data_IF_187267728198
#
_entry.id   IF_187267728198
#
_cell.length_a   1.000
_cell.length_b   1.000
_cell.length_c   1.000
_cell.angle_alpha   90.00
_cell.angle_beta   90.00
_cell.angle_gamma   90.00
#
_symmetry.space_group_name_H-M   'P 1'
#
loop_
_entity.id
_entity.type
_entity.pdbx_description
1 polymer ?
#
# COMPACT_ATOMS: atom_id res chain seq x y z
N UNK A 1 -28.38 17.64 -3.79
CA UNK A 1 -27.42 17.46 -3.79
C UNK A 1 -26.16 18.26 -3.06
N UNK A 2 -26.31 19.07 -2.52
CA UNK A 2 -25.30 20.06 -1.35
C UNK A 2 -25.20 18.97 -0.17
N UNK A 3 -26.06 18.56 0.62
CA UNK A 3 -26.25 17.50 1.44
C UNK A 3 -25.19 16.31 1.06
N UNK A 4 -25.28 15.45 0.15
CA UNK A 4 -24.75 14.64 -0.56
C UNK A 4 -23.27 14.82 -1.13
N UNK A 5 -22.72 15.96 -1.53
CA UNK A 5 -21.74 16.06 -1.35
C UNK A 5 -20.95 16.71 -0.48
N UNK A 6 -21.56 17.52 0.70
CA UNK A 6 -21.34 17.46 1.76
C UNK A 6 -21.01 16.24 2.51
N UNK A 7 -21.73 15.62 2.82
CA UNK A 7 -22.06 14.30 3.60
C UNK A 7 -20.75 13.40 2.79
N UNK A 8 -20.32 13.38 1.47
CA UNK A 8 -19.13 12.69 0.76
C UNK A 8 -17.76 13.19 0.83
N UNK A 9 -17.74 14.21 1.07
CA UNK A 9 -16.53 15.16 1.30
C UNK A 9 -16.02 15.21 2.41
N UNK A 10 -17.06 15.22 3.62
CA UNK A 10 -16.78 15.28 5.20
C UNK A 10 -16.57 13.82 5.50
N UNK A 11 -17.34 12.82 4.83
CA UNK A 11 -17.01 11.05 5.02
C UNK A 11 -15.55 11.13 4.04
N UNK A 12 -15.07 11.34 2.97
CA UNK A 12 -13.88 11.19 2.51
C UNK A 12 -12.76 11.96 3.22
N UNK A 13 -12.92 12.90 3.81
CA UNK A 13 -11.80 13.78 4.74
C UNK A 13 -12.14 12.89 5.66
N UNK A 14 -12.62 12.47 6.46
CA UNK A 14 -12.94 11.97 7.49
C UNK A 14 -12.21 10.67 7.62
N UNK A 15 -12.19 10.02 6.74
CA UNK A 15 -11.62 8.44 6.54
C UNK A 15 -10.35 8.48 5.98
N UNK A 16 -9.86 9.98 4.89
CA UNK A 16 -8.45 10.32 4.71
C UNK A 16 -7.82 10.24 6.12
N UNK A 17 -8.13 11.70 6.95
CA UNK A 17 -7.86 11.82 7.87
C UNK A 17 -7.52 10.50 9.03
N UNK A 18 -8.42 9.93 9.00
CA UNK A 18 -8.17 8.95 10.23
C UNK A 18 -7.51 7.34 9.72
N UNK A 19 -7.63 7.60 8.28
CA UNK A 19 -6.33 6.36 7.55
C UNK A 19 -4.97 6.52 7.86
N UNK A 20 -4.67 7.72 7.50
CA UNK A 20 -2.95 8.49 8.13
C UNK A 20 -2.62 8.73 9.35
N UNK A 21 -3.66 8.99 10.28
CA UNK A 21 -3.56 9.65 11.80
C UNK A 21 -3.18 7.97 12.15
N UNK A 22 -3.98 6.78 11.89
CA UNK A 22 -3.92 5.04 12.17
C UNK A 22 -2.70 4.79 12.08
N UNK A 23 -2.31 5.32 11.14
CA UNK A 23 -0.64 4.83 10.37
C UNK A 23 0.21 5.03 11.11
N UNK A 24 0.25 5.95 12.00
CA UNK A 24 1.85 6.98 13.06
C UNK A 24 1.06 6.63 14.16
N UNK A 25 0.21 5.54 15.04
CA UNK A 25 -0.10 5.10 15.89
C UNK A 25 0.24 3.86 16.67
N UNK A 26 0.41 3.39 15.83
CA UNK A 26 0.43 1.35 15.82
C UNK A 26 2.21 0.96 16.46
N UNK A 27 2.35 1.30 17.96
CA UNK A 27 3.44 0.41 18.77
C UNK A 27 2.93 -1.21 18.74
N UNK A 28 3.86 -1.25 18.03
CA UNK A 28 3.91 -3.21 18.32
C UNK A 28 5.41 -3.90 17.92
N UNK A 29 5.32 -5.00 18.58
CA UNK A 29 7.18 -6.14 18.11
C UNK A 29 7.32 -6.06 16.92
N UNK A 30 5.59 -5.91 16.11
CA UNK A 30 5.57 -5.95 14.45
C UNK A 30 6.08 -5.02 13.89
N UNK A 31 6.70 -3.82 14.28
CA UNK A 31 6.71 -2.58 13.70
C UNK A 31 8.35 -2.36 13.67
N UNK A 32 9.04 -3.34 15.48
CA UNK A 32 10.57 -3.09 15.52
C UNK A 32 11.28 -3.27 14.48
N UNK A 33 11.02 -4.47 13.12
CA UNK A 33 11.58 -5.05 12.28
C UNK A 33 11.50 -4.51 11.38
N UNK A 34 13.12 -4.24 10.68
CA UNK A 34 13.19 -3.00 9.60
C UNK A 34 12.47 -3.44 8.12
N UNK A 35 11.80 -2.84 7.82
CA UNK A 35 10.83 -2.61 6.40
C UNK A 35 11.67 -3.40 5.04
N UNK A 36 13.13 -3.15 5.33
CA UNK A 36 13.65 -3.84 4.03
C UNK A 36 13.89 -5.41 4.37
N UNK A 37 13.83 -6.00 5.65
CA UNK A 37 13.82 -7.43 5.55
C UNK A 37 12.40 -8.12 5.24
N UNK A 38 11.64 -7.04 5.68
CA UNK A 38 10.18 -7.69 5.05
C UNK A 38 9.98 -7.55 3.62
N UNK A 39 10.61 -6.26 3.56
CA UNK A 39 10.17 -5.98 1.67
C UNK A 39 11.05 -7.45 0.82
N UNK A 40 11.79 -7.54 1.12
CA UNK A 40 12.98 -8.47 0.99
C UNK A 40 12.47 -10.25 0.92
N UNK A 41 11.66 -10.35 2.04
CA UNK A 41 10.92 -11.29 2.40
C UNK A 41 9.72 -11.43 1.31
N UNK A 42 8.99 -10.50 1.84
CA UNK A 42 7.45 -10.55 0.43
C UNK A 42 7.78 -10.90 -1.06
N UNK A 43 9.28 -10.25 -1.27
CA UNK A 43 9.41 -10.39 -3.23
C UNK A 43 9.62 -12.01 -3.02
N UNK A 44 10.64 -12.79 -2.05
CA UNK A 44 10.95 -13.55 -1.93
C UNK A 44 9.79 -14.67 -2.17
N UNK A 45 8.85 -14.41 -1.06
CA UNK A 45 7.79 -15.36 -0.77
C UNK A 45 7.14 -15.19 -2.38
N UNK A 46 6.88 -14.28 -2.73
CA UNK A 46 5.69 -14.26 -4.27
C UNK A 46 6.46 -14.58 -4.97
N UNK A 47 7.45 -14.89 -5.22
CA UNK A 47 9.27 -15.75 -6.32
C UNK A 47 8.54 -16.92 -6.33
N UNK A 48 9.07 -17.70 -5.02
CA UNK A 48 8.62 -19.07 -4.30
C UNK A 48 7.25 -19.53 -4.63
N UNK A 49 6.26 -18.87 -4.54
CA UNK A 49 5.03 -19.06 -4.65
C UNK A 49 4.80 -19.35 -6.26
N UNK A 50 5.00 -18.56 -6.82
CA UNK A 50 5.34 -18.55 -8.46
C UNK A 50 5.59 -19.25 -9.21
N UNK A 51 7.43 -19.70 -8.82
CA UNK A 51 8.22 -20.83 -9.49
C UNK A 51 8.05 -22.33 -9.29
N UNK A 52 6.69 -22.28 -7.87
CA UNK A 52 6.34 -23.71 -7.90
C UNK A 52 5.59 -24.47 -8.76
N UNK A 53 5.43 -25.37 -9.38
CA UNK A 53 4.28 -26.48 -9.86
C UNK A 53 3.91 -27.82 -9.02
N UNK A 54 4.76 -27.83 -7.96
CA UNK A 54 4.10 -28.67 -6.68
C UNK A 54 3.02 -28.44 -4.89
N UNK A 55 2.09 -29.20 -4.97
CA UNK A 55 1.23 -28.54 -4.63
C UNK A 55 1.47 -28.80 -2.96
N UNK A 56 2.90 -29.62 -2.13
CA UNK A 56 2.78 -30.17 -1.49
C UNK A 56 3.65 -28.83 -1.16
N UNK A 57 5.03 -27.80 -1.70
CA UNK A 57 5.58 -27.15 -1.53
C UNK A 57 4.67 -26.10 -1.63
N UNK A 58 3.71 -25.69 -1.71
CA UNK A 58 2.98 -24.55 -2.32
C UNK A 58 2.09 -24.22 -0.55
N UNK A 59 1.30 -25.81 -0.24
CA UNK A 59 0.64 -25.87 1.06
C UNK A 59 2.16 -25.50 1.97
N UNK A 60 3.28 -26.08 2.16
CA UNK A 60 4.04 -25.46 3.22
C UNK A 60 4.31 -24.18 3.17
N UNK A 61 4.52 -23.40 2.13
CA UNK A 61 4.26 -22.19 2.02
C UNK A 61 3.45 -21.12 2.56
N UNK A 62 2.29 -21.84 2.59
CA UNK A 62 1.28 -21.14 2.84
C UNK A 62 0.83 -21.37 4.54
N UNK A 63 1.75 -22.54 4.96
CA UNK A 63 1.43 -22.89 6.56
C UNK A 63 2.56 -21.47 7.01
N UNK A 64 3.92 -21.95 6.66
CA UNK A 64 4.90 -20.95 6.90
C UNK A 64 4.45 -19.40 7.09
N UNK A 65 3.86 -18.81 6.44
CA UNK A 65 3.07 -17.53 6.17
C UNK A 65 2.12 -17.63 7.60
N UNK A 66 1.16 -18.42 7.70
CA UNK A 66 0.41 -18.83 8.61
C UNK A 66 1.12 -18.55 10.11
N UNK A 67 2.55 -19.15 10.38
CA UNK A 67 3.17 -19.44 11.21
C UNK A 67 3.44 -18.14 12.12
N UNK A 68 3.78 -16.85 10.46
CA UNK A 68 4.84 -15.85 11.05
C UNK A 68 3.85 -14.78 11.50
N UNK A 69 2.25 -14.87 10.58
CA UNK A 69 1.63 -14.13 11.53
C UNK A 69 1.30 -14.18 12.75
N UNK A 70 1.11 -15.05 12.46
CA UNK A 70 0.49 -15.58 14.14
C UNK A 70 1.78 -15.05 15.38
N UNK A 71 3.37 -15.48 14.59
CA UNK A 71 4.31 -15.25 15.45
C UNK A 71 4.31 -13.40 15.75
N UNK A 72 4.29 -12.96 14.46
CA UNK A 72 3.85 -11.12 14.15
C UNK A 72 2.58 -10.95 15.01
N UNK A 73 1.31 -12.05 15.65
CA UNK A 73 0.20 -11.34 16.32
C UNK A 73 -0.63 -10.22 15.64
N UNK A 74 -0.48 -10.66 14.28
CA UNK A 74 -1.47 -9.87 12.94
C UNK A 74 -2.73 -10.57 13.15
N UNK A 75 -4.02 -9.99 12.73
CA UNK A 75 -5.52 -10.11 13.51
C UNK A 75 -5.70 -10.33 11.85
N UNK A 76 -5.95 -11.73 11.87
CA UNK A 76 -6.26 -12.93 10.74
C UNK A 76 -7.82 -12.58 9.84
N UNK A 77 -8.95 -11.99 11.17
CA UNK A 77 -10.18 -11.55 10.48
C UNK A 77 -9.73 -10.50 9.68
N UNK A 78 -8.77 -8.98 10.00
CA UNK A 78 -8.22 -8.29 9.36
C UNK A 78 -7.73 -8.63 8.38
N UNK A 79 -6.70 -9.29 8.08
CA UNK A 79 -6.32 -10.26 6.81
C UNK A 79 -7.38 -10.48 5.91
N UNK A 80 -8.89 -11.63 6.34
CA UNK A 80 -9.33 -12.19 5.72
C UNK A 80 -10.58 -11.14 5.20
N UNK A 81 -11.05 -10.05 5.47
CA UNK A 81 -11.55 -8.92 5.46
C UNK A 81 -11.43 -8.58 3.95
N UNK A 82 -9.61 -8.11 3.85
CA UNK A 82 -8.95 -7.65 3.10
C UNK A 82 -8.69 -8.42 1.50
N UNK A 83 -8.27 -9.64 1.73
CA UNK A 83 -7.81 -10.51 0.63
C UNK A 83 -8.96 -11.46 0.28
N UNK A 84 -10.64 -11.56 0.93
CA UNK A 84 -11.23 -12.52 0.23
C UNK A 84 -11.80 -12.16 -0.87
N UNK A 85 -12.04 -10.78 -1.39
CA UNK A 85 -12.70 -10.43 -2.38
C UNK A 85 -11.47 -10.57 -3.61
N UNK A 86 -10.45 -10.54 -3.64
CA UNK A 86 -9.62 -10.49 -4.41
C UNK A 86 -8.93 -11.95 -4.96
N UNK A 87 -8.86 -12.81 -3.96
CA UNK A 87 -8.74 -14.38 -4.13
C UNK A 87 -10.48 -14.85 -5.36
N UNK A 88 -11.41 -14.20 -4.51
CA UNK A 88 -12.50 -14.84 -5.08
C UNK A 88 -12.41 -14.28 -6.52
N UNK A 89 -11.75 -13.27 -7.12
CA UNK A 89 -11.91 -12.71 -8.16
C UNK A 89 -11.15 -13.62 -9.21
N UNK A 90 -9.89 -13.68 -8.32
CA UNK A 90 -8.96 -14.84 -9.14
C UNK A 90 -9.89 -16.36 -9.61
N UNK A 91 -10.20 -16.77 -8.66
CA UNK A 91 -10.67 -17.71 -8.57
C UNK A 91 -12.06 -18.01 -9.91
N UNK A 92 -12.69 -16.64 -10.08
CA UNK A 92 -13.85 -16.34 -10.81
C UNK A 92 -12.83 -16.24 -12.22
N UNK A 93 -11.80 -15.87 -12.63
CA UNK A 93 -11.16 -15.89 -13.96
C UNK A 93 -10.81 -16.95 -14.21
N UNK A 94 -10.54 -18.04 -12.99
CA UNK A 94 -9.99 -19.45 -13.29
C UNK A 94 -10.93 -20.33 -13.82
N UNK A 95 -12.12 -19.92 -13.35
CA UNK A 95 -13.50 -20.98 -13.31
C UNK A 95 -13.62 -21.60 -14.44
N UNK A 96 -13.28 -20.99 -15.75
CA UNK A 96 -12.98 -21.72 -16.98
C UNK A 96 -12.60 -22.77 -17.20
N UNK A 97 -11.09 -22.89 -16.83
CA UNK A 97 -10.42 -24.00 -16.68
C UNK A 97 -10.27 -24.77 -15.52
N UNK A 98 -11.56 -25.21 -14.93
CA UNK A 98 -11.69 -26.00 -13.87
C UNK A 98 -12.34 -27.48 -14.43
N UNK A 99 -12.98 -26.99 -15.63
CA UNK A 99 -13.12 -28.23 -16.53
C UNK A 99 -12.29 -29.22 -17.39
N UNK A 100 -11.08 -28.17 -17.38
CA UNK A 100 -10.14 -28.79 -18.53
C UNK A 100 -8.90 -29.60 -17.41
N UNK A 101 -8.52 -28.76 -16.79
CA UNK A 101 -7.90 -29.15 -15.34
C UNK A 101 -8.20 -28.55 -13.94
N UNK A 102 -8.38 -29.59 -13.04
CA UNK A 102 -8.81 -29.24 -11.58
C UNK A 102 -7.30 -28.65 -10.79
N UNK A 103 -6.24 -29.68 -11.26
CA UNK A 103 -5.12 -29.39 -10.43
C UNK A 103 -4.40 -28.02 -10.80
N UNK A 104 -4.47 -27.20 -12.11
CA UNK A 104 -3.86 -26.24 -12.02
C UNK A 104 -4.78 -25.03 -11.93
N UNK A 105 -5.89 -25.70 -11.90
CA UNK A 105 -7.21 -24.23 -11.32
C UNK A 105 -6.07 -23.97 -10.11
N UNK A 106 -6.85 -25.07 -9.07
CA UNK A 106 -6.37 -25.13 -7.70
C UNK A 106 -5.18 -24.75 -6.98
N UNK A 107 -3.41 -25.07 -8.14
CA UNK A 107 -2.03 -24.75 -7.85
C UNK A 107 -2.49 -23.21 -7.96
N UNK A 108 -3.01 -22.69 -9.05
CA UNK A 108 -3.19 -20.55 -9.59
C UNK A 108 -3.71 -20.36 -8.37
N UNK A 109 -4.93 -20.71 -8.21
CA UNK A 109 -6.07 -20.30 -6.93
C UNK A 109 -4.75 -20.21 -5.12
N UNK A 110 -4.53 -21.10 -5.41
CA UNK A 110 -3.69 -21.01 -4.19
C UNK A 110 -2.23 -19.80 -3.77
N UNK A 111 -1.27 -20.07 -5.47
CA UNK A 111 -0.19 -18.81 -5.96
C UNK A 111 -0.76 -17.90 -5.71
N UNK A 112 -2.23 -17.22 -5.90
CA UNK A 112 -2.29 -15.93 -5.56
C UNK A 112 -2.78 -15.59 -4.27
N UNK A 113 -3.49 -16.81 -3.51
CA UNK A 113 -3.64 -16.74 -2.00
C UNK A 113 -2.35 -16.24 -1.15
N UNK A 114 -1.17 -17.12 -1.23
CA UNK A 114 0.12 -16.96 -1.15
C UNK A 114 0.33 -15.73 -1.29
N UNK A 115 0.61 -15.04 -2.53
CA UNK A 115 1.23 -13.53 -2.87
C UNK A 115 -0.07 -12.70 -2.65
N UNK A 116 -0.86 -12.86 -2.47
CA UNK A 116 -2.03 -11.89 -1.12
C UNK A 116 -1.48 -11.74 0.19
N UNK A 117 -1.72 -12.66 0.37
CA UNK A 117 -0.95 -13.16 2.16
C UNK A 117 0.26 -12.41 2.40
N UNK A 118 1.13 -12.63 1.54
CA UNK A 118 2.44 -11.90 1.47
C UNK A 118 2.72 -10.23 1.78
N UNK A 119 1.79 -9.76 0.63
CA UNK A 119 1.72 -8.59 0.06
C UNK A 119 0.65 -7.61 1.66
N UNK A 120 -0.24 -8.66 1.38
CA UNK A 120 -1.16 -7.63 3.10
C UNK A 120 -0.36 -7.82 4.16
N UNK A 121 0.43 -8.86 3.96
CA UNK A 121 1.22 -8.70 5.35
C UNK A 121 2.36 -7.74 5.72
N UNK A 122 2.62 -7.41 4.46
CA UNK A 122 3.58 -6.02 4.41
C UNK A 122 3.16 -5.03 4.72
N UNK A 123 2.11 -4.59 3.91
CA UNK A 123 1.32 -3.35 3.89
C UNK A 123 0.34 -3.28 5.58
N UNK A 124 0.45 -4.25 5.98
CA UNK A 124 -0.12 -4.06 7.67
C UNK A 124 0.76 -3.80 8.68
N UNK A 125 2.12 -4.70 8.48
CA UNK A 125 3.39 -4.29 9.09
C UNK A 125 4.26 -3.33 9.10
N UNK A 126 4.07 -2.75 7.82
CA UNK A 126 4.99 -1.45 7.71
C UNK A 126 4.41 0.03 7.72
N UNK A 127 4.91 0.97 8.02
CA UNK A 127 4.57 2.38 7.60
C UNK A 127 4.97 2.19 5.88
N UNK A 128 4.46 3.55 5.50
CA UNK A 128 4.74 4.08 4.02
C UNK A 128 6.12 4.40 4.50
N UNK A 129 6.32 5.69 5.34
CA UNK A 129 7.69 5.92 5.34
C UNK A 129 9.15 5.17 5.11
N UNK A 130 8.49 3.89 6.35
CA UNK A 130 9.73 2.67 6.40
C UNK A 130 10.05 2.19 4.88
N UNK A 131 8.90 1.73 4.22
CA UNK A 131 9.15 1.27 2.67
C UNK A 131 9.87 2.17 2.26
N UNK A 132 9.60 3.30 2.48
CA UNK A 132 10.49 4.67 1.24
C UNK A 132 12.21 4.47 1.34
N UNK A 133 12.17 4.39 3.09
CA UNK A 133 13.58 4.20 3.95
C UNK A 133 14.19 2.77 2.83
N UNK A 134 13.28 2.14 2.74
CA UNK A 134 13.77 0.42 2.72
C UNK A 134 14.45 0.61 1.57
N UNK A 135 13.43 1.02 -0.05
CA UNK A 135 13.39 1.32 -1.16
C UNK A 135 15.33 2.11 -1.67
N UNK A 136 14.94 2.68 -0.57
CA UNK A 136 16.56 3.72 -0.70
C UNK A 136 17.76 3.23 -0.60
N UNK A 137 17.64 1.94 0.70
CA UNK A 137 18.81 0.89 0.76
C UNK A 137 18.87 -0.26 -0.31
N UNK A 138 17.88 -0.59 -1.48
CA UNK A 138 17.91 -1.23 -2.18
C UNK A 138 18.39 -0.85 -3.70
N UNK A 139 19.32 0.11 -3.56
CA UNK A 139 19.69 1.17 -4.42
C UNK A 139 18.82 1.52 -5.46
N UNK A 140 17.65 1.54 -5.16
CA UNK A 140 17.25 2.50 -5.94
C UNK A 140 17.37 3.84 -5.88
N UNK A 141 17.70 4.66 -7.34
CA UNK A 141 17.63 6.36 -7.28
C UNK A 141 16.59 7.15 -6.42
N UNK A 142 17.94 8.06 -5.30
CA UNK A 142 17.33 8.39 -4.52
C UNK A 142 16.11 9.63 -5.04
N UNK A 143 16.32 10.03 -6.52
CA UNK A 143 15.22 11.02 -6.66
C UNK A 143 13.48 10.75 -6.97
N UNK A 144 14.21 9.34 -7.18
CA UNK A 144 12.70 8.27 -7.32
C UNK A 144 12.34 8.48 -5.73
N UNK A 145 12.75 8.01 -4.77
CA UNK A 145 12.22 7.35 -3.62
C UNK A 145 11.73 9.27 -2.76
N UNK A 146 12.63 10.28 -3.41
CA UNK A 146 12.28 11.79 -2.75
C UNK A 146 11.07 11.83 -3.27
N UNK A 147 10.95 11.75 -4.80
CA UNK A 147 9.60 12.07 -5.66
C UNK A 147 8.52 10.86 -4.53
N UNK A 148 8.56 9.99 -4.42
CA UNK A 148 7.53 8.85 -3.98
C UNK A 148 7.32 9.55 -2.61
N UNK A 149 8.20 10.03 -1.68
CA UNK A 149 8.04 10.55 -0.08
C UNK A 149 7.12 11.80 -0.06
N UNK A 150 7.48 12.90 -1.15
CA UNK A 150 6.96 14.01 -1.61
C UNK A 150 5.73 13.64 -1.63
N UNK A 151 5.39 13.05 -2.97
CA UNK A 151 3.72 12.58 -3.15
C UNK A 151 2.73 12.45 -2.11
N UNK A 152 3.37 11.31 -1.35
CA UNK A 152 2.67 10.67 -0.13
C UNK A 152 2.47 11.75 0.48
N UNK A 153 3.62 12.58 1.44
CA UNK A 153 3.14 14.01 2.00
C UNK A 153 2.27 14.86 1.73
N UNK A 154 2.21 15.11 0.72
CA UNK A 154 1.63 15.91 -0.13
C UNK A 154 0.41 16.09 -0.98
N UNK A 155 -0.39 14.64 -0.66
CA UNK A 155 -1.21 13.77 -1.34
C UNK A 155 -2.33 14.89 -0.19
N UNK A 156 -1.89 14.15 1.20
CA UNK A 156 -2.90 15.50 2.57
C UNK A 156 -2.95 16.33 2.49
N UNK A 157 -2.28 17.07 1.77
CA UNK A 157 -2.61 18.81 1.29
C UNK A 157 -3.56 18.77 0.30
N UNK A 158 -3.03 18.00 -0.85
CA UNK A 158 -3.88 18.31 -2.01
C UNK A 158 -5.38 18.00 -1.91
N UNK A 159 -5.35 17.00 -1.21
CA UNK A 159 -6.69 16.46 -1.09
C UNK A 159 -7.54 17.39 0.12
N UNK A 160 -6.85 18.40 0.84
CA UNK A 160 -7.60 19.52 1.87
C UNK A 160 -7.78 20.68 0.65
N UNK A 161 -7.18 20.73 -0.05
CA UNK A 161 -6.99 21.87 -1.39
C UNK A 161 -8.16 21.68 -2.32
N UNK A 162 -8.42 20.27 -2.39
CA UNK A 162 -9.69 20.14 -3.26
C UNK A 162 -10.59 20.48 -2.74
N UNK A 163 -10.72 20.06 -1.32
CA UNK A 163 -11.73 19.93 -0.64
C UNK A 163 -12.32 21.54 -0.45
N UNK A 164 -11.49 22.55 -0.29
CA UNK A 164 -11.76 23.89 0.01
C UNK A 164 -12.25 24.35 -1.34
N UNK A 165 -11.54 24.06 -2.23
CA UNK A 165 -12.35 24.74 -3.55
C UNK A 165 -13.75 24.22 -3.60
N UNK A 166 -14.21 22.79 -3.84
CA UNK A 166 -15.39 22.14 -3.79
C UNK A 166 -16.41 22.79 -2.90
N UNK A 167 -15.86 23.17 -1.57
CA UNK A 167 -16.71 23.85 -0.61
C UNK A 167 -17.03 25.22 -1.46
N UNK A 168 -15.61 26.09 -1.50
CA UNK A 168 -16.05 27.05 -2.01
C UNK A 168 -16.82 27.70 -3.22
N UNK A 169 -16.98 26.79 -3.80
CA UNK A 169 -17.71 26.12 -5.15
C UNK A 169 -19.31 26.10 -4.48
N UNK A 170 -19.78 24.84 -3.72
CA UNK A 170 -21.30 24.74 -3.18
C UNK A 170 -21.09 25.96 -2.42
N UNK A 171 -20.51 26.91 -1.58
CA UNK A 171 -20.88 28.32 -1.12
C UNK A 171 -21.46 29.56 -1.90
N UNK A 172 -21.24 29.35 -3.25
CA UNK A 172 -21.51 30.20 -4.42
C UNK A 172 -22.44 29.79 -5.18
N UNK A 173 -23.05 28.69 -4.94
CA UNK A 173 -24.39 28.43 -6.15
C UNK A 173 -25.46 28.37 -5.20
N UNK A 174 -26.09 29.23 -5.62
CA UNK A 174 -27.23 29.89 -5.60
C UNK A 174 -28.52 29.10 -5.76
N UNK A 175 -28.16 28.34 -6.82
CA UNK A 175 -29.94 27.27 -7.84
C UNK A 175 -28.72 26.11 -8.13
N UNK A 176 -30.02 25.35 -8.58
CA UNK A 176 -29.45 23.82 -9.09
C UNK A 176 -29.44 23.54 -10.35
N UNK A 177 -27.97 23.99 -10.94
CA UNK A 177 -27.63 23.80 -12.24
C UNK A 177 -27.80 22.81 -12.95
N UNK A 178 -27.88 22.28 -14.02
CA UNK A 178 -28.23 21.34 -15.32
C UNK A 178 -26.72 20.30 -15.09
N UNK A 179 -26.62 19.39 -15.53
CA UNK A 179 -25.99 18.49 -15.21
C UNK A 179 -24.53 19.12 -16.16
N UNK A 180 -24.84 19.44 -17.55
CA UNK A 180 -23.62 19.92 -18.37
C UNK A 180 -22.81 20.73 -18.07
N UNK A 181 -23.52 21.71 -16.70
CA UNK A 181 -23.28 22.72 -16.12
C UNK A 181 -22.49 22.43 -15.47
N UNK A 182 -22.88 21.74 -14.00
CA UNK A 182 -21.58 20.79 -13.49
C UNK A 182 -20.44 20.44 -13.49
N UNK A 183 -20.81 19.74 -15.10
CA UNK A 183 -19.99 19.19 -15.68
C UNK A 183 -18.62 20.10 -16.14
N UNK A 184 -18.46 21.65 -16.67
CA UNK A 184 -18.12 22.30 -17.20
C UNK A 184 -17.54 22.80 -15.48
N UNK A 185 -18.22 23.50 -14.76
CA UNK A 185 -18.03 23.75 -13.44
C UNK A 185 -16.49 22.86 -12.89
N UNK A 186 -16.95 21.63 -12.80
CA UNK A 186 -16.02 19.97 -12.23
C UNK A 186 -14.78 20.95 -13.49
N UNK A 187 -15.00 20.96 -14.71
CA UNK A 187 -13.50 21.10 -14.96
C UNK A 187 -12.75 22.50 -14.46
N UNK A 188 -13.65 23.79 -14.25
CA UNK A 188 -12.74 24.87 -13.93
C UNK A 188 -12.41 24.86 -12.43
N UNK A 189 -12.90 23.89 -11.87
CA UNK A 189 -12.58 23.62 -10.12
C UNK A 189 -11.05 22.32 -10.08
N UNK A 190 -11.12 21.66 -11.33
CA UNK A 190 -9.92 20.80 -11.69
C UNK A 190 -8.76 21.77 -11.95
N UNK A 191 -9.07 22.41 -12.76
CA UNK A 191 -8.32 23.57 -13.68
C UNK A 191 -7.35 24.43 -12.36
N UNK A 192 -8.48 24.46 -11.50
CA UNK A 192 -7.82 25.48 -10.26
C UNK A 192 -7.21 25.03 -9.43
N UNK A 193 -7.38 23.86 -9.32
CA UNK A 193 -6.74 23.07 -8.31
C UNK A 193 -5.37 22.20 -9.27
N UNK A 194 -5.19 22.31 -10.43
CA UNK A 194 -3.92 21.82 -11.17
C UNK A 194 -2.56 22.56 -10.91
N UNK A 195 -3.02 24.55 -11.27
CA UNK A 195 -2.41 25.30 -11.54
C UNK A 195 -2.52 25.25 -10.12
N UNK A 196 -3.01 25.32 -8.29
CA UNK A 196 -2.29 25.64 -7.42
C UNK A 196 -1.47 24.35 -7.03
N UNK A 197 -1.23 23.45 -7.40
CA UNK A 197 -0.22 21.95 -7.21
C UNK A 197 0.83 22.39 -7.75
N UNK A 198 0.72 22.90 -9.37
CA UNK A 198 1.78 23.50 -9.81
C UNK A 198 2.92 24.08 -8.98
N UNK A 199 1.98 25.67 -8.94
CA UNK A 199 2.41 26.88 -7.97
C UNK A 199 3.27 26.40 -6.12
N UNK A 200 2.70 25.08 -5.79
CA UNK A 200 2.94 24.45 -4.67
C UNK A 200 4.17 23.64 -4.81
N UNK A 201 4.46 23.14 -6.04
CA UNK A 201 5.55 22.23 -6.29
C UNK A 201 6.78 23.35 -6.53
N UNK A 202 6.47 24.08 -6.97
CA UNK A 202 7.68 25.50 -7.31
C UNK A 202 8.15 25.81 -6.11
N UNK A 203 7.67 26.18 -5.14
CA UNK A 203 7.37 26.81 -3.96
C UNK A 203 8.25 25.80 -2.72
N UNK A 204 8.06 24.41 -3.14
CA UNK A 204 8.21 23.21 -2.73
C UNK A 204 9.98 23.10 -2.66
N UNK A 205 10.34 22.96 -4.40
CA UNK A 205 11.49 23.45 -4.78
C UNK A 205 12.24 24.34 -4.51
N UNK A 206 12.02 25.50 -4.45
CA UNK A 206 12.79 26.48 -3.84
C UNK A 206 12.75 26.54 -2.32
N UNK A 207 12.15 26.01 -1.76
CA UNK A 207 12.15 25.39 -0.05
C UNK A 207 12.95 24.33 0.03
N UNK A 208 13.34 23.36 -0.97
CA UNK A 208 13.88 22.59 -0.86
C UNK A 208 15.52 22.98 -0.88
N UNK A 209 15.83 23.59 -2.33
CA UNK A 209 16.81 24.22 -2.47
C UNK A 209 17.62 25.02 -1.47
N UNK A 210 17.14 26.24 -0.54
CA UNK A 210 17.21 27.01 0.07
C UNK A 210 17.91 26.21 1.67
N UNK A 211 17.32 24.99 1.84
CA UNK A 211 17.67 23.90 3.04
C UNK A 211 18.83 23.20 2.50
N UNK A 212 19.07 23.41 1.16
CA UNK A 212 20.52 22.52 0.75
C UNK A 212 20.10 20.84 0.50
N UNK A 213 18.63 20.71 0.09
CA UNK A 213 18.27 19.09 -0.17
C UNK A 213 18.14 18.06 0.25
N UNK A 214 18.56 17.84 1.59
CA UNK A 214 18.82 16.90 1.99
C UNK A 214 17.42 15.88 2.55
N UNK A 215 17.04 15.52 1.88
CA UNK A 215 15.86 14.46 2.54
C UNK A 215 16.94 13.10 3.57
N UNK A 216 16.69 13.72 4.80
CA UNK A 216 17.32 12.33 5.65
C UNK A 216 16.68 11.32 5.59
N UNK A 217 17.19 10.37 4.58
CA UNK A 217 16.74 8.58 5.03
C UNK A 217 17.07 8.52 6.21
N UNK A 218 16.76 8.09 7.17
CA UNK A 218 17.26 7.60 8.71
C UNK A 218 18.04 6.08 7.77
N UNK A 219 19.04 5.90 8.18
CA UNK A 219 19.71 4.25 8.43
C UNK A 219 19.24 3.79 9.54
N UNK A 220 18.09 2.54 9.88
CA UNK A 220 18.34 1.75 10.89
C UNK A 220 19.42 0.97 11.03
N UNK A 221 19.95 0.62 12.44
CA UNK A 221 20.75 -0.19 12.52
C UNK A 221 20.42 -2.15 12.50
N UNK A 222 20.99 -3.01 12.15
CA UNK A 222 20.18 -4.13 11.98
C UNK A 222 20.09 -4.62 13.62
N UNK A 223 18.72 -5.42 14.22
CA UNK A 223 18.70 -5.50 15.67
C UNK A 223 18.38 -7.15 15.76
N UNK A 224 18.86 -7.53 17.04
CA UNK A 224 18.35 -8.97 16.72
C UNK A 224 17.20 -9.92 16.41
N UNK A 225 15.99 -9.24 16.63
CA UNK A 225 14.64 -9.51 16.14
C UNK A 225 14.89 -9.79 14.37
N UNK A 226 15.88 -8.91 14.14
CA UNK A 226 15.84 -9.09 12.35
C UNK A 226 16.88 -10.41 12.16
N UNK A 227 17.20 -11.05 12.73
CA UNK A 227 18.72 -11.69 12.34
C UNK A 227 17.92 -13.18 12.24
N UNK A 228 17.11 -13.31 13.71
CA UNK A 228 16.02 -14.21 14.04
C UNK A 228 15.47 -14.27 12.83
N UNK A 229 14.65 -13.04 12.34
CA UNK A 229 13.59 -13.43 10.85
C UNK A 229 14.08 -13.62 9.86
N UNK A 230 15.10 -12.97 9.56
CA UNK A 230 16.29 -13.22 8.34
C UNK A 230 16.42 -14.52 8.49
N UNK A 231 16.82 -15.62 9.59
CA UNK A 231 17.32 -17.12 9.82
C UNK A 231 15.61 -17.59 9.34
N UNK A 232 14.55 -17.29 9.70
CA UNK A 232 13.32 -18.22 9.85
C UNK A 232 13.12 -18.09 7.73
N UNK A 233 13.47 -16.98 7.45
CA UNK A 233 13.22 -16.82 5.84
C UNK A 233 13.91 -17.72 5.16
N UNK A 234 15.37 -17.12 5.47
CA UNK A 234 16.36 -18.63 4.88
C UNK A 234 16.27 -19.98 5.03
N UNK A 235 15.52 -20.32 6.50
CA UNK A 235 15.21 -21.65 7.01
C UNK A 235 14.26 -22.20 5.65
N UNK A 236 12.91 -21.66 5.44
CA UNK A 236 12.04 -21.88 4.71
C UNK A 236 12.32 -22.18 2.94
N UNK A 237 13.10 -21.11 2.21
CA UNK A 237 13.80 -20.94 1.61
C UNK A 237 14.84 -22.37 1.00
N UNK A 238 15.68 -22.59 2.26
CA UNK A 238 16.31 -23.79 2.04
C UNK A 238 15.75 -25.00 1.80
N UNK A 239 14.60 -25.25 2.71
CA UNK A 239 13.80 -26.06 3.05
C UNK A 239 12.92 -26.79 1.42
N UNK A 240 12.56 -25.29 1.16
CA UNK A 240 11.72 -25.31 -0.90
C UNK A 240 13.06 -25.85 -1.33
N UNK A 241 14.32 -25.55 -1.62
CA UNK A 241 15.32 -25.94 -2.94
C UNK A 241 15.82 -27.59 -2.10
N UNK A 242 15.68 -27.90 -0.98
CA UNK A 242 15.90 -29.21 -0.57
C UNK A 242 14.22 -30.26 -1.23
N UNK A 243 13.51 -29.75 -1.18
CA UNK A 243 12.19 -31.03 -1.67
C UNK A 243 12.44 -30.75 -3.15
#
# INVERSE_FOLDING_TARGET
MHILLEKTLRNASSYFQNFFIHEYKTRGLIYEIDARVKFISTIVFVLLAVSTFEPIKLLFLLFSLFVILKILGLSLKKLFQRIWLFTAFSFIVVSPFLFSNLQYSLLFTLRVLISLIAVQMLVMSTNFYDLCSALSSLRIPESFVHALWIAYRYTILLFQDIINILLARESRRVAKTSHREIWKKGGEAVGLFFLRSIERSERLQLAMVSRGEKIVVQKTKLGFLEISYIAIVAFIVLWWISL
#
